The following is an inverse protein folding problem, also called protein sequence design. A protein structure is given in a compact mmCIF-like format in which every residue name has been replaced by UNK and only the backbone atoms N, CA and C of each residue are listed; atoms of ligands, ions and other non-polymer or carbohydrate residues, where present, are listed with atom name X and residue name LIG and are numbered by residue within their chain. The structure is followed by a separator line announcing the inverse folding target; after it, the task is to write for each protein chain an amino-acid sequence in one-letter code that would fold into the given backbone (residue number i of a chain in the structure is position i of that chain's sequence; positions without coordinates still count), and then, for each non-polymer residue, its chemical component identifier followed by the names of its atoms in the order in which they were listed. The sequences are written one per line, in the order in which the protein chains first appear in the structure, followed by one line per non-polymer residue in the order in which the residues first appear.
data_IF_317252993520
#
_entry.id   IF_317252993520
#
_cell.length_a   1.000
_cell.length_b   1.000
_cell.length_c   1.000
_cell.angle_alpha   90.00
_cell.angle_beta   90.00
_cell.angle_gamma   90.00
#
_symmetry.space_group_name_H-M   'P 1'
#
loop_
_entity.id
_entity.type
_entity.pdbx_description
1 polymer ?
#
# COMPACT_ATOMS: atom_id res chain seq x y z
N UNK A 1 -4.19 -12.43 -1.26
CA UNK A 1 -2.92 -13.14 -1.73
C UNK A 1 -1.60 -11.89 -1.09
N UNK A 2 -0.19 -12.31 -1.16
CA UNK A 2 0.72 -10.82 -0.89
C UNK A 2 1.94 -11.07 -1.97
N UNK A 3 1.96 -10.33 -2.57
CA UNK A 3 3.20 -10.09 -3.67
C UNK A 3 3.68 -9.09 -3.72
N UNK A 4 5.07 -9.59 -3.33
CA UNK A 4 6.35 -8.86 -3.36
C UNK A 4 7.16 -8.54 -4.37
N UNK A 5 7.46 -6.98 -4.66
CA UNK A 5 8.25 -7.37 -5.78
C UNK A 5 9.71 -6.63 -4.97
N UNK A 6 10.57 -7.15 -5.18
CA UNK A 6 11.94 -6.83 -4.79
C UNK A 6 13.25 -6.41 -6.37
N UNK A 7 14.42 -6.04 -6.03
CA UNK A 7 15.53 -6.07 -7.05
C UNK A 7 15.92 -4.33 -6.27
N UNK A 8 17.37 -4.29 -7.40
CA UNK A 8 18.08 -3.49 -6.92
C UNK A 8 17.30 -2.16 -7.30
N UNK A 9 18.10 -1.05 -6.76
CA UNK A 9 18.05 0.37 -6.88
C UNK A 9 17.74 0.68 -8.49
N UNK A 10 16.83 1.38 -9.28
CA UNK A 10 17.02 1.70 -10.80
C UNK A 10 16.45 0.46 -11.23
N UNK A 11 15.84 -0.84 -10.13
CA UNK A 11 15.36 -1.87 -11.51
C UNK A 11 13.90 -1.42 -11.93
N UNK A 12 13.04 -0.40 -11.94
CA UNK A 12 12.17 -0.34 -12.58
C UNK A 12 10.87 -0.68 -11.48
N UNK A 13 11.08 -0.88 -10.31
CA UNK A 13 9.57 -1.35 -9.35
C UNK A 13 8.70 0.14 -9.26
N UNK A 14 9.75 1.42 -8.56
CA UNK A 14 8.57 2.46 -8.75
C UNK A 14 7.58 3.24 -9.93
N UNK A 15 8.48 2.60 -10.80
CA UNK A 15 7.93 2.63 -12.33
C UNK A 15 6.76 1.87 -12.83
N UNK A 16 6.98 0.33 -12.03
CA UNK A 16 5.77 -0.40 -12.12
C UNK A 16 4.85 -0.03 -11.61
N UNK A 17 4.28 0.61 -10.25
CA UNK A 17 3.69 0.82 -9.16
C UNK A 17 3.14 2.21 -9.73
N UNK A 18 3.72 2.88 -10.74
CA UNK A 18 3.16 4.04 -10.91
C UNK A 18 2.57 3.97 -12.36
N UNK A 19 3.00 2.36 -13.21
CA UNK A 19 1.71 2.15 -14.63
C UNK A 19 0.93 1.69 -13.52
N UNK A 20 0.86 0.29 -12.85
CA UNK A 20 -0.67 0.31 -12.17
C UNK A 20 -1.51 0.95 -11.54
N UNK A 21 -0.73 2.09 -11.03
CA UNK A 21 -1.90 3.10 -10.25
C UNK A 21 -2.14 3.69 -11.43
N UNK A 22 -1.35 3.82 -12.30
CA UNK A 22 -1.78 5.13 -13.33
C UNK A 22 -1.96 6.35 -13.00
N UNK A 23 -0.51 6.78 -12.14
CA UNK A 23 0.28 8.05 -12.29
C UNK A 23 0.87 8.23 -13.47
N UNK A 24 1.62 7.02 -14.35
CA UNK A 24 1.88 7.31 -15.56
C UNK A 24 1.51 5.97 -16.16
N UNK A 25 1.53 6.54 -17.73
CA UNK A 25 0.39 6.06 -19.14
C UNK A 25 1.71 4.97 -19.40
N UNK A 26 1.60 3.34 -19.69
CA UNK A 26 2.79 2.71 -20.47
C UNK A 26 2.84 3.45 -22.10
N UNK A 27 4.30 3.45 -22.67
CA UNK A 27 4.32 3.96 -23.64
C UNK A 27 4.23 2.98 -24.48
N UNK A 28 4.15 1.32 -24.36
CA UNK A 28 3.43 0.28 -24.64
C UNK A 28 3.19 -0.59 -24.10
N UNK A 29 2.17 -1.69 -24.55
CA UNK A 29 1.44 -2.67 -23.94
C UNK A 29 0.31 -1.93 -23.42
N UNK A 30 -0.44 -2.59 -21.88
CA UNK A 30 -1.80 -2.86 -21.65
C UNK A 30 -2.08 -3.00 -20.40
N UNK A 31 -2.69 -2.63 -19.46
CA UNK A 31 -2.78 -2.70 -17.86
C UNK A 31 -4.07 -3.16 -17.76
N UNK A 32 -4.16 -4.50 -17.49
CA UNK A 32 -5.40 -4.85 -16.81
C UNK A 32 -5.97 -5.11 -15.20
N UNK A 33 -7.12 -4.85 -14.92
CA UNK A 33 -7.41 -5.22 -13.75
C UNK A 33 -8.62 -5.89 -13.71
N UNK A 34 -9.13 -7.41 -13.57
CA UNK A 34 -9.91 -7.80 -13.37
C UNK A 34 -10.72 -8.29 -14.85
N UNK A 35 -9.68 -8.30 -15.79
CA UNK A 35 -10.32 -8.52 -16.90
C UNK A 35 -10.74 -7.06 -17.82
N UNK A 36 -10.62 -5.71 -16.90
CA UNK A 36 -10.86 -4.37 -17.51
C UNK A 36 -9.60 -3.83 -18.25
N UNK A 37 -9.87 -3.27 -19.47
CA UNK A 37 -8.58 -2.81 -19.78
C UNK A 37 -8.58 -1.30 -19.01
N UNK A 38 -7.51 -0.99 -17.93
CA UNK A 38 -7.18 0.39 -17.47
C UNK A 38 -6.66 1.11 -18.04
N UNK A 39 -5.75 1.15 -19.19
CA UNK A 39 -3.98 1.56 -19.10
C UNK A 39 -4.32 3.17 -19.51
N UNK A 40 -5.73 3.86 -19.65
CA UNK A 40 -5.54 5.28 -19.44
C UNK A 40 -7.16 5.47 -18.59
N UNK A 41 -6.96 4.73 -18.05
CA UNK A 41 -7.46 4.71 -16.79
C UNK A 41 -7.21 6.09 -15.64
N UNK A 42 -7.77 7.16 -15.56
CA UNK A 42 -6.90 7.92 -14.12
C UNK A 42 -6.69 7.87 -12.83
N UNK A 43 -5.94 7.87 -11.87
CA UNK A 43 -5.43 7.42 -10.73
C UNK A 43 -7.38 7.42 -10.10
N UNK A 44 -7.52 8.30 -10.11
CA UNK A 44 -8.70 8.71 -9.27
C UNK A 44 -9.67 7.63 -9.39
N UNK A 45 -10.12 7.50 -11.13
CA UNK A 45 -11.15 6.40 -11.35
C UNK A 45 -10.78 5.19 -10.96
N UNK A 46 -9.32 5.06 -10.47
CA UNK A 46 -8.31 3.78 -10.34
C UNK A 46 -9.30 3.57 -9.15
N UNK A 47 -8.81 4.28 -8.35
CA UNK A 47 -9.51 3.98 -6.95
C UNK A 47 -11.01 3.44 -6.81
N UNK A 48 -11.56 4.20 -7.81
CA UNK A 48 -13.17 4.08 -7.46
C UNK A 48 -13.42 2.33 -8.45
N UNK A 49 -12.18 1.39 -9.41
CA UNK A 49 -12.61 0.42 -9.73
C UNK A 49 -12.08 -0.70 -8.25
N UNK A 50 -11.58 0.05 -7.32
CA UNK A 50 -10.93 -0.84 -5.88
C UNK A 50 -9.33 -0.92 -5.74
N UNK A 51 -8.42 0.11 -6.82
CA UNK A 51 -6.87 -0.20 -6.18
C UNK A 51 -6.70 0.85 -5.65
N UNK A 52 -6.27 0.48 -4.80
CA UNK A 52 -5.66 1.58 -3.38
C UNK A 52 -4.29 1.46 -3.38
N UNK A 53 -3.27 2.86 -3.27
CA UNK A 53 -2.00 2.63 -3.31
C UNK A 53 -1.84 4.10 -1.77
N UNK A 54 -0.80 3.20 -1.49
CA UNK A 54 -0.02 4.22 -0.26
C UNK A 54 1.31 4.96 -0.93
N UNK A 55 1.24 6.37 -0.49
CA UNK A 55 2.55 7.31 -1.22
C UNK A 55 3.74 6.81 -0.21
N UNK A 56 4.72 7.51 -0.62
CA UNK A 56 5.91 7.70 0.30
C UNK A 56 5.49 8.62 1.12
N UNK A 57 5.05 9.91 0.73
CA UNK A 57 4.45 11.63 1.10
C UNK A 57 3.29 11.12 2.36
N UNK A 58 3.26 11.34 3.52
CA UNK A 58 2.04 11.56 4.18
C UNK A 58 0.82 12.10 3.55
N UNK A 59 -0.24 11.64 3.21
CA UNK A 59 -1.41 12.22 2.55
C UNK A 59 -2.11 12.17 4.10
N UNK A 60 -2.00 12.84 5.31
CA UNK A 60 -3.25 13.18 5.99
C UNK A 60 -3.13 14.00 6.15
N UNK A 61 -4.90 14.37 6.66
CA UNK A 61 -4.78 16.15 6.66
C UNK A 61 -4.71 16.49 8.37
N UNK A 62 -3.11 17.11 8.78
CA UNK A 62 -2.68 17.34 9.90
C UNK A 62 -3.84 17.59 10.78
N UNK A 63 -4.49 18.72 10.64
CA UNK A 63 -5.08 19.23 11.41
C UNK A 63 -6.69 19.13 11.72
N UNK A 64 -6.99 17.96 11.26
CA UNK A 64 -8.46 17.13 11.69
C UNK A 64 -7.70 15.97 12.41
N UNK A 65 -8.61 15.14 13.06
CA UNK A 65 -8.79 13.57 14.04
C UNK A 65 -8.47 13.15 13.17
N UNK A 66 -8.00 12.05 14.16
CA UNK A 66 -7.99 10.54 13.25
C UNK A 66 -8.81 10.07 13.19
N UNK A 67 -10.44 10.32 13.43
CA UNK A 67 -11.57 9.55 13.06
C UNK A 67 -12.26 10.37 11.76
N UNK A 68 -12.02 12.04 11.57
CA UNK A 68 -12.21 12.75 10.44
C UNK A 68 -11.44 11.80 9.31
N UNK A 69 -9.76 11.62 9.39
CA UNK A 69 -9.40 11.75 8.29
C UNK A 69 -9.90 10.16 7.93
N UNK A 70 -9.97 9.40 8.67
CA UNK A 70 -10.99 8.04 8.39
C UNK A 70 -11.81 8.20 7.56
N UNK A 71 -12.86 8.71 8.16
CA UNK A 71 -14.53 9.41 8.07
C UNK A 71 -14.29 9.73 6.22
N UNK A 72 -13.20 10.46 6.11
CA UNK A 72 -13.34 11.44 4.97
C UNK A 72 -13.18 10.46 3.56
N UNK A 73 -12.32 9.43 3.86
CA UNK A 73 -11.77 8.24 3.17
C UNK A 73 -13.00 7.51 2.66
N UNK A 74 -13.25 7.00 4.03
CA UNK A 74 -14.90 5.82 3.62
C UNK A 74 -15.81 6.83 2.81
N UNK A 75 -16.31 8.10 2.82
CA UNK A 75 -16.90 8.87 2.64
C UNK A 75 -16.84 9.02 1.10
N UNK A 76 -15.51 8.60 0.68
CA UNK A 76 -14.75 9.48 -0.69
C UNK A 76 -15.26 9.15 -1.70
N UNK A 77 -15.72 7.52 -1.68
CA UNK A 77 -16.14 6.30 -2.66
C UNK A 77 -17.50 6.52 -2.99
N UNK A 78 -18.41 6.61 -1.56
CA UNK A 78 -19.46 6.88 -1.67
C UNK A 78 -20.41 7.90 -2.42
N UNK A 79 -21.67 7.68 -2.43
CA UNK A 79 -22.78 8.69 -3.50
C UNK A 79 -23.09 10.05 -2.41
N UNK A 80 -22.23 9.83 -1.40
CA UNK A 80 -23.35 11.07 -0.84
C UNK A 80 -22.31 12.32 -0.23
N UNK A 81 -21.06 12.45 -1.65
CA UNK A 81 -20.49 13.43 -1.36
C UNK A 81 -20.87 14.90 -2.24
N UNK A 82 -21.98 14.99 -2.45
CA UNK A 82 -22.93 16.30 -2.72
C UNK A 82 -23.94 16.21 -1.92
N UNK A 83 -24.36 16.17 -0.52
CA UNK A 83 -24.91 16.16 0.34
C UNK A 83 -24.55 17.16 0.97
N UNK A 84 -24.36 18.45 0.40
CA UNK A 84 -23.47 19.56 1.70
C UNK A 84 -24.35 19.82 2.72
N UNK A 85 -25.91 19.87 2.87
CA UNK A 85 -26.56 20.33 3.59
C UNK A 85 -27.15 19.55 4.63
N UNK A 86 -26.72 18.30 5.04
CA UNK A 86 -27.21 17.15 5.71
C UNK A 86 -25.63 16.82 6.68
N UNK A 87 -26.22 17.46 8.18
CA UNK A 87 -25.24 17.03 9.31
C UNK A 87 -24.70 15.89 9.21
N UNK A 88 -23.18 15.92 9.52
CA UNK A 88 -22.34 14.59 9.73
C UNK A 88 -22.94 13.77 10.03
N UNK A 89 -23.45 13.70 11.55
CA UNK A 89 -24.01 12.89 11.88
C UNK A 89 -25.44 11.62 11.18
N UNK A 90 -25.35 12.55 9.98
CA UNK A 90 -26.63 11.31 9.55
C UNK A 90 -25.76 10.52 8.43
N UNK A 91 -24.53 10.29 8.40
CA UNK A 91 -23.89 9.54 7.92
C UNK A 91 -22.88 8.43 8.38
N UNK A 92 -23.73 8.28 9.72
CA UNK A 92 -23.44 7.05 10.31
C UNK A 92 -22.72 6.04 10.17
N UNK A 93 -23.03 5.33 8.83
CA UNK A 93 -22.26 4.23 7.77
C UNK A 93 -20.67 4.90 7.75
N UNK A 94 -20.07 6.08 7.42
CA UNK A 94 -18.82 6.48 7.37
C UNK A 94 -18.26 6.53 8.33
N UNK A 95 -18.99 6.87 9.75
CA UNK A 95 -18.34 7.28 11.15
C UNK A 95 -18.18 5.30 11.66
N UNK A 96 -19.12 4.36 11.53
CA UNK A 96 -19.09 3.03 12.33
C UNK A 96 -18.12 2.65 11.15
N UNK A 97 -18.11 2.62 9.93
CA UNK A 97 -16.87 2.22 8.99
C UNK A 97 -15.36 2.77 9.57
N UNK A 98 -15.41 4.38 10.02
CA UNK A 98 -13.87 4.33 10.29
C UNK A 98 -13.34 4.03 11.47
N UNK A 99 -14.39 3.69 12.55
CA UNK A 99 -13.95 3.35 14.00
C UNK A 99 -13.60 1.55 13.82
N UNK A 100 -14.34 0.82 13.09
CA UNK A 100 -13.87 -0.18 12.89
C UNK A 100 -12.57 -0.46 12.55
N UNK A 101 -11.71 0.56 11.18
CA UNK A 101 -10.83 0.63 10.74
C UNK A 101 -9.92 1.21 11.50
N UNK A 102 -9.70 2.17 12.47
CA UNK A 102 -8.99 2.72 13.22
C UNK A 102 -8.63 1.84 14.17
N UNK A 103 -9.61 0.72 14.56
CA UNK A 103 -9.36 -0.34 15.22
C UNK A 103 -8.50 -1.21 14.50
N UNK A 104 -8.64 -1.83 13.57
CA UNK A 104 -8.01 -2.53 12.78
C UNK A 104 -6.36 -2.23 12.88
N UNK A 105 -6.06 -0.57 12.42
CA UNK A 105 -4.82 -0.23 12.75
C UNK A 105 -4.16 -0.16 13.83
N UNK A 106 -4.96 -0.58 15.02
CA UNK A 106 -4.12 0.02 16.10
C UNK A 106 -4.24 1.49 16.53
N UNK A 107 -5.06 2.14 16.51
CA UNK A 107 -5.21 3.40 16.57
C UNK A 107 -6.53 3.80 17.38
N UNK A 108 -7.34 2.93 18.12
CA UNK A 108 -8.37 2.78 18.95
C UNK A 108 -7.75 3.46 20.16
N UNK A 109 -8.83 4.71 20.67
CA UNK A 109 -8.19 5.59 21.49
C UNK A 109 -7.92 6.71 21.61
N UNK A 110 -6.83 6.57 20.16
CA UNK A 110 -6.87 8.00 19.71
C UNK A 110 -7.50 9.15 18.67
N UNK A 111 -9.34 8.60 18.51
CA UNK A 111 -9.98 8.98 17.32
C UNK A 111 -10.11 10.31 17.61
N UNK A 112 -10.19 11.25 18.46
CA UNK A 112 -9.89 12.19 18.58
C UNK A 112 -8.84 13.07 18.78
N UNK A 113 -7.46 12.62 18.81
CA UNK A 113 -6.14 13.10 18.66
C UNK A 113 -5.91 13.88 16.90
N UNK A 114 -5.75 15.10 16.98
CA UNK A 114 -5.25 15.73 15.64
C UNK A 114 -4.23 14.68 15.05
N UNK A 115 -4.51 14.62 13.98
CA UNK A 115 -3.52 13.85 12.95
C UNK A 115 -1.77 14.49 12.94
N UNK A 116 -1.61 16.00 13.14
CA UNK A 116 -0.08 16.33 13.51
C UNK A 116 0.37 15.58 14.86
N UNK A 117 -0.41 15.90 15.50
CA UNK A 117 -0.05 15.22 16.92
C UNK A 117 0.52 13.52 17.12
N UNK A 118 0.45 13.15 16.16
CA UNK A 118 0.48 11.38 16.13
C UNK A 118 1.77 11.27 16.19
N UNK A 119 3.11 10.60 16.58
CA UNK A 119 3.68 10.05 16.08
C UNK A 119 4.30 9.42 15.06
N UNK A 120 5.50 8.83 14.45
CA UNK A 120 5.66 8.80 12.88
C UNK A 120 5.08 7.38 12.74
N UNK A 121 5.37 6.22 13.28
CA UNK A 121 4.28 4.91 13.48
C UNK A 121 2.72 5.18 13.51
N UNK A 122 2.24 5.94 14.74
CA UNK A 122 0.88 5.86 14.40
C UNK A 122 0.63 6.69 12.72
N UNK A 123 1.41 8.01 12.51
CA UNK A 123 0.99 8.59 10.85
C UNK A 123 0.76 7.06 10.26
N UNK A 124 1.73 6.47 9.83
CA UNK A 124 1.63 4.96 9.22
C UNK A 124 0.38 4.46 9.21
N UNK A 125 0.39 4.14 10.17
CA UNK A 125 -0.89 3.22 10.89
C UNK A 125 -2.16 4.09 10.36
N UNK A 126 -1.99 5.22 10.57
CA UNK A 126 -3.28 6.09 9.84
C UNK A 126 -3.48 6.40 8.21
N UNK A 127 -1.96 6.62 7.51
CA UNK A 127 -2.25 6.28 6.53
C UNK A 127 -2.92 4.95 6.03
N UNK A 128 -2.73 3.76 6.27
CA UNK A 128 -2.88 2.10 5.98
C UNK A 128 -4.42 2.26 6.23
N UNK A 129 -4.99 3.08 7.44
CA UNK A 129 -6.68 3.11 8.15
C UNK A 129 -7.17 3.97 6.37
N UNK A 130 -6.62 5.36 6.13
CA UNK A 130 -7.41 6.06 4.84
C UNK A 130 -7.72 5.57 3.94
N UNK A 131 -6.09 4.16 3.72
CA UNK A 131 -6.44 3.97 2.25
C UNK A 131 -7.19 2.08 2.57
N UNK A 132 -7.42 1.52 3.38
CA UNK A 132 -8.35 0.42 4.12
C UNK A 132 -9.73 0.73 4.27
N UNK A 133 -10.03 2.30 4.17
CA UNK A 133 -11.67 3.01 4.60
C UNK A 133 -11.99 2.71 3.01
N UNK A 134 -11.31 3.01 2.21
CA UNK A 134 -11.73 3.24 0.76
C UNK A 134 -12.07 1.79 0.21
N UNK A 135 -11.99 0.55 1.41
CA UNK A 135 -12.53 -0.61 0.60
C UNK A 135 -11.68 -0.78 -0.46
N UNK A 136 -10.39 -1.03 -0.80
CA UNK A 136 -9.85 -1.33 -1.99
C UNK A 136 -9.67 -2.73 -2.14
N UNK A 137 -9.95 -3.64 -3.45
CA UNK A 137 -9.52 -5.22 -3.57
C UNK A 137 -8.15 -5.21 -3.85
N UNK A 138 -7.39 -4.08 -4.61
CA UNK A 138 -5.69 -4.30 -4.21
C UNK A 138 -5.39 -3.35 -3.91
N UNK A 139 -4.36 -3.28 -2.94
CA UNK A 139 -4.14 -3.02 -2.13
C UNK A 139 -1.94 -2.89 -2.75
N UNK A 140 -1.58 -1.52 -3.29
CA UNK A 140 -0.37 -1.25 -3.18
C UNK A 140 0.22 -0.38 -2.44
N UNK A 141 1.40 -1.17 -1.99
CA UNK A 141 2.46 -0.70 -1.03
C UNK A 141 4.10 -0.61 -1.35
N UNK A 142 4.33 1.36 -1.72
CA UNK A 142 5.02 1.53 -2.09
C UNK A 142 6.32 1.67 -0.71
N UNK A 143 7.04 0.73 -0.09
CA UNK A 143 7.83 1.11 0.92
C UNK A 143 7.17 1.21 2.42
N UNK A 144 6.30 0.68 2.69
CA UNK A 144 5.17 0.92 4.00
C UNK A 144 6.15 1.04 5.12
N UNK A 145 7.38 0.44 5.03
CA UNK A 145 8.02 0.46 6.58
C UNK A 145 9.39 1.47 6.97
N UNK A 146 9.40 2.50 5.60
CA UNK A 146 10.48 3.46 5.70
C UNK A 146 9.91 4.50 6.38
N UNK A 147 11.25 4.76 7.33
CA UNK A 147 11.22 6.13 8.16
C UNK A 147 11.09 5.40 10.02
N UNK A 148 10.27 3.87 9.59
CA UNK A 148 9.89 3.12 11.35
C UNK A 148 10.96 3.10 11.93
N UNK A 149 11.16 3.00 13.01
CA UNK A 149 11.83 1.41 14.12
C UNK A 149 11.67 0.63 13.60
N UNK A 150 12.44 -0.40 14.04
CA UNK A 150 12.86 -2.15 13.72
C UNK A 150 11.67 -2.40 14.63
N UNK A 151 11.55 -1.41 15.94
CA UNK A 151 10.20 -2.63 17.06
C UNK A 151 8.85 -2.30 16.53
N UNK A 152 8.63 -0.98 15.58
CA UNK A 152 7.59 -1.09 15.10
C UNK A 152 7.20 -1.65 13.92
N UNK A 153 8.09 -2.15 12.97
CA UNK A 153 7.87 -2.33 11.94
C UNK A 153 7.33 -4.02 11.82
N UNK A 154 7.31 -5.19 12.21
CA UNK A 154 6.73 -6.22 12.80
C UNK A 154 5.12 -5.62 13.25
N UNK A 155 4.34 -4.78 14.13
CA UNK A 155 3.16 -4.29 14.06
C UNK A 155 2.26 -3.72 12.88
N UNK A 156 3.11 -2.90 12.20
CA UNK A 156 2.48 -2.69 10.89
C UNK A 156 2.21 -3.60 9.75
N UNK A 157 3.48 -4.87 9.60
CA UNK A 157 3.28 -5.82 9.30
C UNK A 157 2.28 -6.63 9.61
N UNK A 158 2.01 -7.10 10.45
CA UNK A 158 0.75 -8.33 11.31
C UNK A 158 -0.45 -7.45 10.30
N UNK A 159 -0.59 -5.83 10.68
CA UNK A 159 -1.62 -5.25 10.46
C UNK A 159 -2.12 -5.57 8.83
N UNK A 160 -0.95 -4.91 8.20
CA UNK A 160 -1.00 -5.30 6.78
C UNK A 160 -1.48 -6.65 6.32
N UNK A 161 -1.05 -7.91 6.82
CA UNK A 161 -0.90 -9.00 6.58
C UNK A 161 -2.84 -9.56 7.25
N UNK A 162 -3.16 -9.11 8.49
CA UNK A 162 -4.81 -9.68 8.92
C UNK A 162 -5.48 -8.88 7.77
N UNK A 163 -5.13 -7.64 7.21
CA UNK A 163 -6.07 -6.82 6.65
C UNK A 163 -6.78 -7.85 5.04
N UNK A 164 -5.63 -8.25 4.36
CA UNK A 164 -5.19 -8.94 3.33
C UNK A 164 -5.74 -10.00 3.63
N UNK A 165 -5.73 -10.94 4.42
CA UNK A 165 -6.43 -12.42 5.16
C UNK A 165 -7.86 -12.29 5.20
N UNK A 166 -8.62 -11.33 6.29
CA UNK A 166 -9.11 -11.07 7.06
C UNK A 166 -10.11 -10.53 5.44
N UNK A 167 -10.32 -9.75 4.75
CA UNK A 167 -11.13 -8.97 3.70
C UNK A 167 -10.81 -9.45 2.63
N UNK A 168 -10.30 -10.72 2.49
CA UNK A 168 -9.31 -11.62 0.90
C UNK A 168 -9.16 -10.77 -0.10
N UNK A 169 -7.84 -9.51 0.11
CA UNK A 169 -7.98 -9.06 -0.57
C UNK A 169 -6.23 -9.12 -1.54
N UNK A 170 -5.92 -8.56 -2.23
CA UNK A 170 -4.30 -8.63 -3.21
C UNK A 170 -3.92 -7.71 -2.76
N UNK A 171 -2.47 -7.88 -2.27
CA UNK A 171 -1.19 -6.93 -1.72
C UNK A 171 -0.38 -6.88 -3.07
N UNK A 172 0.32 -5.56 -3.30
CA UNK A 172 1.63 -5.99 -3.92
C UNK A 172 2.17 -4.64 -3.24
N UNK A 173 3.74 -5.37 -2.62
CA UNK A 173 4.66 -5.22 -2.04
C UNK A 173 5.80 -4.56 -2.41
N UNK A 174 6.41 -3.41 -2.71
CA UNK A 174 7.86 -3.29 -2.88
C UNK A 174 8.30 -2.91 -1.24
N UNK A 175 9.40 -3.61 -1.23
CA UNK A 175 10.44 -3.41 0.06
C UNK A 175 11.53 -3.44 -0.04
N UNK A 176 12.47 -3.17 1.00
CA UNK A 176 13.83 -3.60 0.90
C UNK A 176 14.70 -4.65 1.64
N UNK A 177 13.35 -4.57 2.76
CA UNK A 177 13.67 -6.08 3.82
C UNK A 177 13.32 -6.95 3.76
N UNK A 178 14.56 -8.36 3.46
CA UNK A 178 14.42 -8.99 2.45
C UNK A 178 13.51 -10.26 3.67
N UNK A 179 14.42 -10.04 5.17
CA UNK A 179 13.66 -10.97 6.39
C UNK A 179 12.30 -10.86 6.28
N UNK A 180 11.42 -9.63 5.76
CA UNK A 180 10.27 -9.23 5.90
C UNK A 180 9.84 -10.15 5.01
N UNK A 181 10.01 -9.48 3.59
CA UNK A 181 9.49 -9.91 1.96
C UNK A 181 9.42 -11.79 2.18
N UNK A 182 10.47 -12.48 2.57
CA UNK A 182 10.53 -13.58 2.68
C UNK A 182 9.60 -14.55 3.63
N UNK A 183 9.11 -13.19 4.86
CA UNK A 183 7.86 -14.06 5.63
C UNK A 183 6.85 -14.19 5.54
N UNK A 184 6.32 -13.08 4.57
CA UNK A 184 4.58 -12.41 4.84
C UNK A 184 4.67 -12.93 3.39
N UNK A 185 5.07 -12.79 2.30
CA UNK A 185 5.11 -12.88 0.82
C UNK A 185 4.40 -14.25 0.39
N UNK A 186 3.35 -14.29 -0.48
CA UNK A 186 2.94 -15.84 -0.93
C UNK A 186 3.43 -16.12 -2.42
N UNK A 187 4.26 -14.86 -2.97
CA UNK A 187 4.58 -14.84 -4.57
C UNK A 187 5.60 -13.35 -4.10
N UNK A 188 7.01 -13.91 -5.26
CA UNK A 188 8.13 -12.41 -5.00
C UNK A 188 8.18 -12.14 -6.34
N UNK A 189 8.19 -11.32 -7.52
CA UNK A 189 8.91 -10.95 -8.39
C UNK A 189 10.52 -10.16 -8.48
N UNK A 190 11.10 -10.42 -8.87
CA UNK A 190 12.53 -9.84 -8.62
C UNK A 190 12.51 -9.14 -10.06
N UNK A 191 12.61 -7.89 -9.84
CA UNK A 191 13.07 -7.12 -11.12
C UNK A 191 14.85 -6.97 -11.11
N UNK A 192 15.20 -6.71 -12.30
CA UNK A 192 16.30 -6.18 -12.96
C UNK A 192 16.31 -5.05 -14.23
N UNK A 193 17.08 -3.90 -14.19
CA UNK A 193 17.19 -3.06 -15.31
C UNK A 193 15.71 -3.02 -16.37
N UNK A 194 14.18 -2.87 -15.22
CA UNK A 194 13.08 -2.71 -16.48
C UNK A 194 12.37 -4.02 -16.27
N UNK A 195 13.35 -5.55 -15.95
CA UNK A 195 12.60 -6.72 -16.71
C UNK A 195 12.67 -7.54 -15.30
N UNK A 196 11.69 -8.42 -15.34
CA UNK A 196 11.83 -9.29 -14.63
C UNK A 196 12.59 -10.42 -14.81
N UNK A 197 13.33 -10.78 -13.91
CA UNK A 197 14.39 -11.37 -13.65
C UNK A 197 13.90 -12.86 -12.88
N UNK A 198 13.11 -13.01 -12.49
CA UNK A 198 12.69 -14.44 -11.39
C UNK A 198 11.36 -13.82 -11.18
N UNK A 199 10.26 -14.70 -10.68
CA UNK A 199 9.20 -15.18 -10.01
C UNK A 199 8.80 -16.21 -9.45
N UNK A 200 8.41 -16.02 -8.80
CA UNK A 200 8.23 -17.84 -7.51
C UNK A 200 7.59 -17.30 -6.03
N UNK A 201 7.66 -18.36 -5.19
CA UNK A 201 7.78 -18.76 -3.81
C UNK A 201 9.02 -18.22 -3.24
N UNK A 202 8.91 -17.30 -2.05
CA UNK A 202 10.01 -17.05 -0.98
C UNK A 202 11.12 -18.23 -1.08
N UNK A 203 11.00 -19.29 -1.13
CA UNK A 203 12.08 -20.51 -1.00
C UNK A 203 12.59 -20.79 -2.52
N UNK A 204 12.05 -20.89 -3.43
CA UNK A 204 12.36 -20.75 -4.62
C UNK A 204 13.04 -19.66 -4.84
N UNK A 205 12.72 -18.16 -4.84
CA UNK A 205 13.58 -17.13 -5.30
C UNK A 205 14.68 -16.90 -4.40
N UNK A 206 14.66 -17.46 -3.05
CA UNK A 206 16.11 -17.74 -2.25
C UNK A 206 17.49 -18.62 -2.67
N UNK A 207 16.45 -19.65 -3.28
CA UNK A 207 17.60 -20.68 -4.08
C UNK A 207 17.67 -20.02 -5.41
N UNK A 208 17.72 -18.88 -5.87
CA UNK A 208 17.90 -18.74 -7.40
C UNK A 208 19.72 -18.05 -7.75
N UNK A 209 20.40 -19.02 -8.33
CA UNK A 209 21.32 -18.22 -8.75
C UNK A 209 21.53 -16.89 -9.01
N UNK A 210 20.35 -17.23 -10.20
CA UNK A 210 20.43 -15.79 -10.95
C UNK A 210 19.83 -14.31 -10.10
N UNK A 211 19.23 -14.51 -8.98
CA UNK A 211 18.96 -13.78 -8.12
C UNK A 211 20.14 -13.07 -7.04
N UNK A 212 20.33 -14.35 -6.68
CA UNK A 212 21.85 -14.25 -5.68
C UNK A 212 22.97 -13.60 -6.47
N UNK A 213 23.24 -13.90 -7.77
CA UNK A 213 24.08 -12.78 -8.13
C UNK A 213 23.94 -11.49 -8.56
N UNK A 214 22.51 -11.05 -8.95
CA UNK A 214 21.78 -9.35 -9.41
C UNK A 214 22.39 -9.30 -8.21
N UNK A 215 21.70 -9.72 -6.98
CA UNK A 215 22.19 -8.99 -5.35
C UNK A 215 23.47 -8.42 -5.04
N UNK A 216 24.50 -9.86 -5.19
CA UNK A 216 25.73 -9.41 -4.86
C UNK A 216 26.80 -8.88 -5.66
N UNK A 217 26.20 -8.41 -7.04
CA UNK A 217 26.96 -7.68 -8.36
C UNK A 217 26.79 -6.15 -8.13
N UNK A 218 25.57 -5.68 -6.76
CA UNK A 218 25.04 -4.42 -6.67
C UNK A 218 26.25 -4.06 -4.80
N UNK A 219 26.00 -5.28 -4.24
CA UNK A 219 27.05 -5.07 -3.28
C UNK A 219 28.58 -5.06 -3.38
N UNK A 220 29.29 -5.39 -4.81
CA UNK A 220 30.57 -4.97 -5.45
C UNK A 220 30.52 -4.00 -6.25
N UNK A 221 29.54 -3.49 -6.67
CA UNK A 221 29.33 -1.72 -7.28
C UNK A 221 30.01 -0.92 -6.88
N UNK A 222 29.01 -0.95 -5.40
CA UNK A 222 29.24 -0.18 -4.83
C UNK A 222 30.53 0.65 -4.09
N UNK A 223 31.36 -0.41 -4.14
CA UNK A 223 32.60 -0.75 -3.65
C UNK A 223 34.10 -0.32 -4.89
N UNK A 224 33.71 -0.31 -6.01
CA UNK A 224 34.52 0.07 -6.72
C UNK A 224 34.37 1.84 -7.65
#
# INVERSE_FOLDING_TARGET
SMHAIIGPNGAGKTTLFNLISGVMPPTNGKVFFKGQDITNVSPQKRAHLGIGRSYQITNIFPNLTVLENVRLAAQALGKDNFKFFQPVEKFTQYIEKAEEVITIVGLAGREWVLARNLSHGEKRKLELGIMIACDPELLLFDEPTAGMSSEQVPELIEIIHQVVRRYDRTAILVEHRMDMVMSISDVITVMNQGRILAEGSPHEIANNDQVQAAYLGDLYGELA
#
